data_IF_702362985089
#
_entry.id   IF_702362985089
#
_cell.length_a   1.000
_cell.length_b   1.000
_cell.length_c   1.000
_cell.angle_alpha   90.00
_cell.angle_beta   90.00
_cell.angle_gamma   90.00
#
_symmetry.space_group_name_H-M   'P 1'
#
loop_
_entity.id
_entity.type
_entity.pdbx_description
1 polymer ?
#
# COMPACT_ATOMS: atom_id res chain seq x y z
N UNK A 1 -18.88 3.46 7.04
CA UNK A 1 -17.78 4.50 6.56
C UNK A 1 -17.26 4.46 5.14
N UNK A 2 -16.94 5.21 4.14
CA UNK A 2 -16.60 5.14 3.14
C UNK A 2 -15.52 6.08 2.98
N UNK A 3 -14.39 6.44 2.38
CA UNK A 3 -13.39 7.49 2.44
C UNK A 3 -13.93 7.96 1.22
N UNK A 4 -13.93 9.37 1.20
CA UNK A 4 -14.31 10.27 0.16
C UNK A 4 -13.24 10.65 -0.37
N UNK A 5 -13.40 10.68 -1.88
CA UNK A 5 -12.44 10.50 -2.76
C UNK A 5 -11.44 12.11 -3.09
N UNK A 6 -11.95 13.08 -2.48
CA UNK A 6 -11.62 13.76 -2.75
C UNK A 6 -11.14 14.79 -1.40
N UNK A 7 -10.69 13.74 -0.42
CA UNK A 7 -10.35 14.16 1.11
C UNK A 7 -11.10 14.91 1.67
N UNK A 8 -12.35 15.30 1.42
CA UNK A 8 -13.53 16.50 1.98
C UNK A 8 -14.11 15.68 3.13
N UNK A 9 -13.74 15.91 4.06
CA UNK A 9 -14.42 15.24 5.83
C UNK A 9 -15.63 16.37 6.09
N UNK A 10 -15.87 17.06 5.29
CA UNK A 10 -16.70 18.25 6.62
C UNK A 10 -18.04 17.46 6.90
N UNK A 11 -18.30 16.29 6.43
CA UNK A 11 -19.54 15.71 7.04
C UNK A 11 -19.18 14.82 7.67
N UNK A 12 -17.67 14.77 8.38
CA UNK A 12 -17.81 13.70 9.78
C UNK A 12 -16.58 13.69 10.27
N UNK A 13 -16.12 12.38 11.19
CA UNK A 13 -15.00 12.64 11.25
C UNK A 13 -13.69 12.33 10.10
N UNK A 14 -12.53 12.69 10.18
CA UNK A 14 -11.37 12.48 9.12
C UNK A 14 -11.13 10.79 10.35
N UNK A 15 -11.03 10.13 8.55
CA UNK A 15 -10.41 9.03 8.88
C UNK A 15 -9.56 8.92 9.82
N UNK A 16 -7.91 9.36 9.78
CA UNK A 16 -7.03 9.45 10.54
C UNK A 16 -6.90 9.95 11.74
N UNK A 17 -7.64 10.36 11.93
CA UNK A 17 -7.98 10.70 13.59
C UNK A 17 -8.62 9.92 14.18
N UNK A 18 -9.17 8.64 14.01
CA UNK A 18 -9.60 7.56 14.98
C UNK A 18 -8.75 7.25 15.71
N UNK A 19 -8.81 7.45 17.21
CA UNK A 19 -7.37 6.64 17.80
C UNK A 19 -7.85 5.14 18.22
N UNK A 20 -8.94 4.28 17.73
CA UNK A 20 -9.70 3.35 18.55
C UNK A 20 -10.86 3.14 18.15
N UNK A 21 -11.80 1.61 18.24
CA UNK A 21 -12.84 1.57 17.71
C UNK A 21 -13.89 1.49 18.19
N UNK A 22 -14.28 1.90 19.74
CA UNK A 22 -14.94 2.07 20.85
C UNK A 22 -15.61 3.68 20.47
N UNK A 23 -15.02 4.57 20.05
CA UNK A 23 -16.06 5.93 19.60
C UNK A 23 -16.73 5.54 18.62
N UNK A 24 -16.20 5.08 17.46
CA UNK A 24 -16.73 4.47 16.34
C UNK A 24 -18.45 3.62 16.43
N UNK A 25 -18.17 2.54 17.02
CA UNK A 25 -19.03 1.57 17.36
C UNK A 25 -20.41 2.54 18.33
N UNK A 26 -19.73 3.14 19.82
CA UNK A 26 -20.91 4.13 20.52
C UNK A 26 -21.19 5.42 19.17
N UNK A 27 -21.12 5.89 18.46
CA UNK A 27 -21.37 6.43 17.43
C UNK A 27 -22.53 5.90 16.51
N UNK A 28 -22.53 4.91 16.44
CA UNK A 28 -23.12 3.77 15.41
C UNK A 28 -24.51 3.86 16.33
N UNK A 29 -24.43 3.12 17.35
CA UNK A 29 -25.47 2.79 18.66
C UNK A 29 -25.92 3.81 18.75
N UNK A 30 -25.59 5.04 19.33
CA UNK A 30 -26.21 6.33 19.66
C UNK A 30 -27.00 7.05 18.48
N UNK A 31 -26.40 7.05 17.10
CA UNK A 31 -27.03 7.34 16.08
C UNK A 31 -27.94 6.36 15.41
N UNK A 32 -28.37 5.46 16.51
CA UNK A 32 -29.88 4.15 15.95
C UNK A 32 -29.20 3.40 14.83
N UNK A 33 -27.90 3.08 14.49
CA UNK A 33 -27.15 2.29 13.74
C UNK A 33 -27.10 3.00 12.34
N UNK A 34 -26.89 4.07 12.49
CA UNK A 34 -26.79 4.94 11.03
C UNK A 34 -25.17 4.78 10.36
N UNK A 35 -24.97 5.01 9.58
CA UNK A 35 -23.66 5.09 8.91
C UNK A 35 -22.79 5.80 9.37
N UNK A 36 -21.44 5.80 10.14
CA UNK A 36 -20.67 6.39 11.14
C UNK A 36 -19.35 6.94 9.72
N UNK A 37 -19.36 8.78 9.38
CA UNK A 37 -18.58 9.26 8.74
C UNK A 37 -17.46 9.49 9.40
N UNK A 38 -16.16 9.16 8.92
CA UNK A 38 -15.03 8.86 7.63
C UNK A 38 -14.96 7.08 8.43
N UNK A 39 -14.10 6.30 7.55
CA UNK A 39 -13.24 5.55 7.94
C UNK A 39 -12.42 4.79 6.79
N UNK A 40 -11.38 4.25 6.92
CA UNK A 40 -10.97 3.99 6.01
C UNK A 40 -10.44 2.10 6.24
N UNK A 41 -9.25 1.35 5.27
CA UNK A 41 -9.29 0.02 5.58
C UNK A 41 -8.85 -0.33 7.13
N UNK A 42 -7.83 0.65 7.88
CA UNK A 42 -7.47 0.15 8.89
C UNK A 42 -8.85 0.32 10.00
N UNK A 43 -9.11 1.41 9.98
CA UNK A 43 -10.60 1.83 10.91
C UNK A 43 -11.45 0.64 11.02
N UNK A 44 -11.87 -0.37 9.61
CA UNK A 44 -12.40 -1.33 9.43
C UNK A 44 -12.04 -1.92 10.04
N UNK A 45 -10.61 -2.99 9.76
CA UNK A 45 -10.10 -3.83 10.15
C UNK A 45 -10.34 -3.53 11.99
N UNK A 46 -9.97 -2.50 12.09
CA UNK A 46 -9.62 -2.04 13.68
C UNK A 46 -11.35 -2.57 14.62
N UNK A 47 -12.18 -2.40 13.86
CA UNK A 47 -13.43 -2.26 14.57
C UNK A 47 -14.03 -3.98 14.47
N UNK A 48 -14.21 -4.09 13.24
CA UNK A 48 -13.88 -6.27 12.91
C UNK A 48 -13.81 -6.72 13.87
N UNK A 49 -11.79 -6.38 14.06
CA UNK A 49 -11.39 -7.01 15.24
C UNK A 49 -11.44 -6.98 17.07
N UNK A 50 -12.55 -5.75 17.38
CA UNK A 50 -12.89 -5.58 18.28
C UNK A 50 -13.98 -6.38 18.54
N UNK A 51 -14.78 -6.67 17.29
CA UNK A 51 -16.27 -7.34 17.31
C UNK A 51 -15.86 -8.78 17.78
N UNK A 52 -15.03 -9.19 17.05
CA UNK A 52 -14.92 -10.50 16.22
C UNK A 52 -13.99 -11.47 18.14
N UNK A 53 -13.25 -10.41 18.74
CA UNK A 53 -12.39 -10.84 19.94
C UNK A 53 -13.80 -10.50 21.34
N UNK A 54 -14.97 -9.34 21.07
CA UNK A 54 -15.62 -9.60 21.97
C UNK A 54 -16.87 -10.54 21.98
N UNK A 55 -17.18 -11.01 20.42
CA UNK A 55 -18.05 -12.15 20.53
C UNK A 55 -17.17 -13.78 20.68
N UNK A 56 -15.99 -13.60 21.13
CA UNK A 56 -15.41 -14.87 21.70
C UNK A 56 -14.79 -15.40 20.34
N UNK A 57 -14.35 -14.74 19.30
CA UNK A 57 -13.25 -15.28 18.35
C UNK A 57 -12.08 -14.80 18.42
N UNK A 58 -11.46 -15.46 18.23
CA UNK A 58 -9.68 -14.91 18.18
C UNK A 58 -9.40 -14.23 17.44
N UNK A 59 -8.78 -13.44 17.13
CA UNK A 59 -8.77 -12.10 15.64
C UNK A 59 -7.67 -11.31 15.77
N UNK A 60 -6.92 -11.21 14.53
CA UNK A 60 -5.93 -10.13 15.23
C UNK A 60 -6.09 -9.52 13.36
N UNK A 61 -5.54 -8.49 13.80
CA UNK A 61 -5.35 -7.22 11.98
C UNK A 61 -4.07 -7.29 11.41
N UNK A 62 -4.23 -7.64 9.84
CA UNK A 62 -3.29 -8.06 9.04
C UNK A 62 -3.11 -6.58 8.43
N UNK A 63 -1.74 -6.35 8.04
CA UNK A 63 -1.47 -5.41 7.16
C UNK A 63 -0.52 -5.81 6.26
N UNK A 64 -1.01 -5.63 4.72
CA UNK A 64 -0.21 -6.71 3.61
C UNK A 64 0.30 -4.55 2.76
N UNK A 65 1.22 -4.42 2.43
CA UNK A 65 1.62 -3.70 1.30
C UNK A 65 1.98 -3.84 0.11
N UNK A 66 1.83 -3.08 -0.85
CA UNK A 66 1.26 -2.85 -2.50
C UNK A 66 0.45 -3.39 -2.58
N UNK A 67 -0.66 -3.33 -2.02
CA UNK A 67 -2.20 -4.39 -2.28
C UNK A 67 -2.81 -4.19 -4.03
N UNK A 68 -2.98 -4.53 -4.65
CA UNK A 68 -3.46 -4.41 -6.12
C UNK A 68 -4.94 -4.68 -5.71
N UNK A 69 -5.48 -3.00 -6.60
CA UNK A 69 -6.87 -2.99 -6.88
C UNK A 69 -7.02 -3.22 -8.17
N UNK A 70 -6.79 -4.34 -9.27
CA UNK A 70 -7.41 -4.44 -10.57
C UNK A 70 -8.81 -4.50 -11.28
N UNK A 71 -9.22 -4.09 -12.11
CA UNK A 71 -10.47 -3.97 -12.96
C UNK A 71 -10.73 -5.10 -13.39
N UNK A 72 -9.85 -5.39 -14.61
CA UNK A 72 -9.85 -5.97 -15.46
C UNK A 72 -9.31 -7.67 -15.46
N UNK A 73 -7.83 -7.34 -15.27
CA UNK A 73 -7.17 -8.57 -14.99
C UNK A 73 -6.62 -8.96 -13.52
N UNK A 74 -7.35 -10.00 -12.74
CA UNK A 74 -7.37 -10.34 -11.22
C UNK A 74 -5.66 -10.28 -11.04
N UNK A 75 -4.78 -10.78 -11.98
CA UNK A 75 -3.57 -11.25 -11.81
C UNK A 75 -2.48 -10.18 -12.17
N UNK A 76 -2.92 -8.82 -12.85
CA UNK A 76 -2.00 -7.86 -13.32
C UNK A 76 -2.62 -6.44 -12.81
N UNK A 77 -1.77 -5.66 -11.87
CA UNK A 77 -2.12 -4.56 -11.99
C UNK A 77 -0.92 -3.17 -12.75
N UNK A 78 -1.57 -2.45 -13.37
CA UNK A 78 -1.30 -1.51 -14.19
C UNK A 78 -1.06 -0.11 -13.49
N UNK A 79 -0.14 0.66 -13.58
CA UNK A 79 -0.04 1.97 -13.35
C UNK A 79 0.33 3.09 -14.73
N UNK A 80 -0.22 3.73 -15.22
CA UNK A 80 0.46 4.91 -16.43
C UNK A 80 1.02 5.89 -16.08
N UNK A 81 1.73 6.10 -16.77
CA UNK A 81 2.48 7.68 -16.80
C UNK A 81 2.76 8.28 -18.34
N UNK A 82 2.72 9.35 -18.12
CA UNK A 82 3.01 10.00 -19.29
C UNK A 82 4.99 10.20 -19.86
N UNK A 83 5.19 10.79 -20.55
CA UNK A 83 6.50 11.75 -21.10
C UNK A 83 7.22 11.94 -20.26
N UNK A 84 6.25 13.07 -19.04
CA UNK A 84 6.79 14.07 -18.44
C UNK A 84 7.39 13.35 -17.05
N UNK A 85 6.88 11.58 -16.81
CA UNK A 85 6.44 10.82 -15.15
C UNK A 85 5.28 10.56 -14.76
N UNK A 86 4.44 12.21 -15.24
CA UNK A 86 2.78 12.00 -14.43
C UNK A 86 2.38 10.95 -14.43
N UNK A 87 2.09 10.32 -13.36
CA UNK A 87 1.29 9.54 -12.88
C UNK A 87 -0.57 9.71 -13.56
N UNK A 88 -1.29 9.30 -14.21
CA UNK A 88 -2.50 9.55 -15.56
C UNK A 88 -3.45 9.06 -14.64
N UNK A 89 -3.31 8.25 -13.08
CA UNK A 89 -4.36 7.61 -12.24
C UNK A 89 -5.65 6.94 -13.25
N UNK A 90 -4.83 5.40 -13.44
CA UNK A 90 -5.70 4.16 -14.03
C UNK A 90 -6.83 3.77 -13.75
N UNK A 91 -7.47 2.96 -13.80
CA UNK A 91 -8.59 2.09 -13.64
C UNK A 91 -8.31 1.59 -12.57
N UNK A 92 -6.88 0.33 -12.49
CA UNK A 92 -6.54 0.11 -11.68
C UNK A 92 -6.15 1.20 -10.08
N UNK A 93 -5.99 0.89 -9.18
CA UNK A 93 -5.43 1.08 -8.25
C UNK A 93 -3.98 0.97 -7.31
N UNK A 94 -3.12 0.48 -6.95
CA UNK A 94 -2.12 0.30 -6.47
C UNK A 94 -2.22 1.03 -4.59
N UNK A 95 -2.97 0.09 -3.75
CA UNK A 95 -2.60 0.85 -2.53
C UNK A 95 -1.33 0.56 -1.58
N UNK A 96 -0.47 1.15 -0.91
CA UNK A 96 0.49 1.52 -0.03
C UNK A 96 0.13 0.57 0.91
N UNK A 97 -0.82 0.44 1.54
CA UNK A 97 -1.11 -0.87 2.45
C UNK A 97 -2.52 -0.55 2.33
N UNK A 98 -3.14 -2.25 2.86
CA UNK A 98 -4.53 -2.47 2.93
C UNK A 98 -4.52 -3.17 4.44
N UNK A 99 -5.60 -3.35 5.19
CA UNK A 99 -5.75 -4.27 6.44
C UNK A 99 -7.03 -4.67 6.42
N UNK A 100 -7.20 -6.11 6.83
CA UNK A 100 -7.80 -6.78 7.02
C UNK A 100 -7.91 -7.73 8.52
N UNK A 101 -8.82 -8.23 8.61
CA UNK A 101 -8.49 -9.68 10.00
C UNK A 101 -8.41 -10.91 9.61
N UNK A 102 -7.71 -11.40 10.16
CA UNK A 102 -7.88 -13.24 10.31
C UNK A 102 -8.55 -13.80 11.57
N UNK A 103 -9.26 -14.71 11.51
CA UNK A 103 -10.06 -15.31 12.66
C UNK A 103 -9.90 -16.42 12.66
N UNK A 104 -9.55 -17.25 13.77
CA UNK A 104 -9.28 -18.52 13.99
C UNK A 104 -10.92 -19.12 14.29
N UNK A 105 -11.23 -20.00 13.19
CA UNK A 105 -12.00 -20.80 13.12
C UNK A 105 -12.33 -21.98 12.80
N UNK A 106 -12.74 -23.06 12.58
CA UNK A 106 -12.53 -24.37 11.56
C UNK A 106 -13.63 -24.13 10.60
N UNK A 107 -13.34 -24.62 9.47
CA UNK A 107 -14.45 -24.46 8.33
C UNK A 107 -14.72 -26.21 7.95
N UNK A 108 -15.69 -26.42 8.50
CA UNK A 108 -16.30 -27.31 8.61
C UNK A 108 -17.27 -28.24 7.55
N UNK A 109 -18.15 -26.79 6.78
CA UNK A 109 -18.30 -26.92 5.08
C UNK A 109 -17.22 -27.13 4.48
N UNK A 110 -15.65 -27.25 4.73
CA UNK A 110 -14.40 -27.41 3.95
C UNK A 110 -13.69 -28.78 3.98
N UNK A 111 -14.48 -29.23 5.22
CA UNK A 111 -14.02 -30.60 6.05
C UNK A 111 -13.12 -30.55 6.39
N UNK A 112 -12.70 -29.11 6.96
CA UNK A 112 -11.50 -28.86 8.20
C UNK A 112 -11.98 -28.76 9.38
N UNK A 113 -11.65 -30.05 10.17
CA UNK A 113 -12.50 -30.07 11.55
C UNK A 113 -11.30 -29.42 12.83
N UNK A 114 -10.46 -28.97 11.90
CA UNK A 114 -9.32 -28.09 13.46
C UNK A 114 -9.94 -26.61 13.04
N UNK A 115 -9.49 -25.83 13.93
CA UNK A 115 -9.39 -24.20 13.82
C UNK A 115 -8.18 -23.96 12.72
N UNK A 116 -7.92 -22.95 12.28
CA UNK A 116 -6.83 -21.84 11.67
C UNK A 116 -7.36 -21.03 11.10
N UNK A 117 -6.53 -19.89 10.72
CA UNK A 117 -6.87 -18.63 9.87
C UNK A 117 -7.73 -18.27 9.18
N UNK A 118 -8.68 -17.95 9.31
CA UNK A 118 -9.38 -17.59 8.32
C UNK A 118 -9.51 -15.87 7.84
N UNK A 119 -8.98 -15.53 6.36
CA UNK A 119 -9.23 -14.03 6.27
C UNK A 119 -10.42 -13.48 5.65
N UNK A 120 -10.67 -12.30 6.74
CA UNK A 120 -11.88 -11.67 6.26
C UNK A 120 -11.81 -9.90 6.19
N UNK A 121 -12.29 -9.56 5.65
CA UNK A 121 -11.82 -8.03 4.88
C UNK A 121 -13.16 -7.38 4.72
N UNK A 122 -13.23 -6.11 6.22
CA UNK A 122 -14.48 -5.63 6.28
C UNK A 122 -14.70 -4.29 5.26
N UNK A 123 -13.86 -4.24 4.22
CA UNK A 123 -13.63 -3.05 3.08
C UNK A 123 -14.19 -3.57 2.22
N UNK A 124 -15.58 -2.53 2.00
CA UNK A 124 -16.03 -2.98 0.15
C UNK A 124 -15.08 -2.98 -0.28
N UNK A 125 -14.52 -3.62 -1.40
CA UNK A 125 -13.98 -3.85 -2.51
C UNK A 125 -15.14 -3.83 -3.89
N UNK A 126 -14.36 -2.83 -4.48
CA UNK A 126 -14.93 -3.33 -6.22
C UNK A 126 -14.29 -4.36 -6.99
N UNK A 127 -16.07 -5.18 -6.85
CA UNK A 127 -15.51 -6.52 -7.88
C UNK A 127 -16.12 -6.74 -8.96
N UNK A 128 -16.39 -7.70 -10.37
CA UNK A 128 -17.19 -7.50 -11.29
C UNK A 128 -18.64 -7.55 -10.73
N UNK A 129 -19.00 -8.11 -9.46
CA UNK A 129 -21.01 -7.58 -9.37
C UNK A 129 -20.89 -6.67 -8.17
N UNK A 130 -20.17 -5.57 -8.22
CA UNK A 130 -20.30 -4.15 -7.40
C UNK A 130 -19.44 -4.33 -6.15
N UNK A 131 -19.98 -3.82 -5.42
CA UNK A 131 -18.95 -3.68 -4.13
C UNK A 131 -19.61 -4.85 -3.00
N UNK A 132 -18.19 -5.19 -2.60
CA UNK A 132 -18.18 -6.69 -1.54
C UNK A 132 -17.50 -6.47 -0.68
N UNK A 133 -17.77 -6.75 0.68
CA UNK A 133 -16.76 -7.32 1.58
C UNK A 133 -16.33 -9.07 1.21
N UNK A 134 -15.10 -9.31 1.70
CA UNK A 134 -14.58 -10.63 1.34
C UNK A 134 -13.93 -11.65 3.06
N UNK A 135 -14.82 -12.90 2.61
CA UNK A 135 -14.74 -14.04 3.33
C UNK A 135 -15.76 -14.61 4.09
N UNK A 136 -15.56 -15.37 4.97
CA UNK A 136 -13.77 -16.08 5.42
C UNK A 136 -13.43 -16.89 4.17
N UNK A 137 -12.46 -16.66 4.15
CA UNK A 137 -11.50 -17.39 3.19
C UNK A 137 -9.90 -18.11 4.03
N UNK A 138 -10.10 -19.40 3.78
CA UNK A 138 -8.74 -19.88 4.21
C UNK A 138 -7.42 -19.72 3.85
N UNK A 139 -6.93 -18.84 5.12
CA UNK A 139 -5.27 -18.44 4.48
C UNK A 139 -4.01 -19.34 3.91
N UNK A 140 -4.60 -20.66 4.47
CA UNK A 140 -3.55 -21.94 3.98
C UNK A 140 -4.19 -21.78 2.42
N UNK A 141 -5.72 -22.39 1.75
CA UNK A 141 -5.60 -22.54 0.42
C UNK A 141 -5.77 -21.13 -0.78
N UNK A 142 -5.18 -19.97 -0.11
CA UNK A 142 -4.55 -19.00 -0.49
C UNK A 142 -3.28 -19.23 -0.92
N UNK A 143 -2.46 -19.68 0.02
CA UNK A 143 -1.26 -20.25 0.13
C UNK A 143 -0.98 -21.67 -0.99
N UNK A 144 -1.67 -21.84 -0.93
CA UNK A 144 -1.73 -23.72 -2.05
C UNK A 144 -2.30 -23.31 -3.36
N UNK A 145 -2.94 -22.05 -3.36
CA UNK A 145 -3.82 -21.45 -4.73
C UNK A 145 -5.33 -22.64 -4.67
N UNK A 146 -5.39 -23.17 -3.37
CA UNK A 146 -7.20 -24.19 -3.84
C UNK A 146 -7.96 -23.35 -3.65
N UNK A 147 -8.02 -22.70 -4.86
CA UNK A 147 -9.16 -21.63 -4.42
C UNK A 147 -10.81 -22.04 -4.89
N UNK A 148 -11.10 -23.70 -4.84
CA UNK A 148 -12.49 -23.66 -5.11
C UNK A 148 -13.57 -24.06 -4.52
N UNK A 149 -13.66 -24.21 -3.45
CA UNK A 149 -14.00 -24.06 -2.04
C UNK A 149 -14.51 -22.68 -1.22
N UNK A 150 -13.85 -22.17 -1.42
CA UNK A 150 -13.40 -20.60 -0.31
C UNK A 150 -14.08 -19.85 -0.87
N UNK A 151 -14.78 -18.95 -0.01
CA UNK A 151 -15.37 -17.20 -0.32
C UNK A 151 -14.39 -16.33 -0.42
N UNK A 152 -14.25 -16.06 -2.19
CA UNK A 152 -13.67 -14.94 -2.69
C UNK A 152 -12.06 -15.65 -2.46
N UNK A 153 -11.85 -16.42 -2.54
CA UNK A 153 -10.21 -16.99 -2.41
C UNK A 153 -9.71 -16.63 -3.78
N UNK A 154 -9.94 -16.16 -4.76
CA UNK A 154 -9.44 -16.13 -6.32
C UNK A 154 -9.49 -14.39 -6.08
N UNK A 155 -10.07 -13.56 -5.47
CA UNK A 155 -10.09 -12.56 -5.03
C UNK A 155 -8.97 -12.19 -4.37
N UNK A 156 -8.74 -12.97 -2.77
CA UNK A 156 -7.51 -12.44 -1.93
C UNK A 156 -5.86 -13.09 -2.34
N UNK A 157 -6.23 -13.96 -3.28
CA UNK A 157 -5.38 -14.73 -4.08
C UNK A 157 -4.58 -14.03 -4.96
N UNK A 158 -5.39 -13.26 -5.84
CA UNK A 158 -4.47 -12.16 -6.70
C UNK A 158 -3.99 -11.10 -6.10
N UNK A 159 -4.48 -10.52 -4.53
CA UNK A 159 -4.44 -9.36 -3.99
C UNK A 159 -2.68 -9.48 -3.39
N UNK A 160 -2.23 -10.99 -3.47
CA UNK A 160 -1.01 -11.24 -3.07
C UNK A 160 -0.14 -11.59 -3.91
N UNK A 161 -0.58 -11.80 -5.29
CA UNK A 161 0.24 -12.67 -6.57
C UNK A 161 -0.09 -11.36 -7.47
N UNK A 162 -0.48 -10.19 -7.61
CA UNK A 162 -0.73 -9.99 -8.55
C UNK A 162 0.50 -9.38 -9.92
N UNK A 163 0.64 -9.40 -10.57
CA UNK A 163 1.42 -8.42 -11.19
C UNK A 163 2.12 -7.06 -11.55
N UNK A 164 2.64 -6.20 -11.39
CA UNK A 164 2.70 -4.70 -11.66
C UNK A 164 3.71 -4.55 -13.26
N UNK A 165 2.99 -3.75 -13.65
CA UNK A 165 3.08 -3.01 -15.21
C UNK A 165 2.83 -1.40 -15.48
N UNK A 166 4.55 -1.07 -15.31
CA UNK A 166 4.03 0.56 -15.92
C UNK A 166 3.82 0.61 -17.10
N UNK A 167 3.16 1.21 -17.53
CA UNK A 167 2.75 2.11 -18.87
C UNK A 167 2.81 3.24 -19.03
N UNK A 168 3.81 3.54 -20.53
CA UNK A 168 3.96 4.77 -21.16
C UNK A 168 3.04 5.05 -22.19
N UNK A 169 1.95 6.38 -21.61
CA UNK A 169 1.06 6.29 -22.62
C UNK A 169 1.76 7.83 -23.41
N UNK A 170 2.00 7.63 -24.85
CA UNK A 170 2.27 8.38 -26.08
C UNK A 170 1.26 8.73 -26.52
N UNK A 171 0.86 10.00 -27.01
CA UNK A 171 -0.14 10.63 -27.72
C UNK A 171 -1.27 10.42 -27.84
N UNK A 172 -2.00 9.92 -26.81
CA UNK A 172 -3.42 9.18 -26.09
C UNK A 172 -3.83 7.70 -27.01
N UNK A 173 -3.00 7.63 -27.97
CA UNK A 173 -2.95 6.54 -28.46
C UNK A 173 -2.25 5.03 -28.28
N UNK A 174 -1.06 5.28 -28.16
CA UNK A 174 -0.22 3.90 -28.43
C UNK A 174 0.49 4.21 -26.89
N UNK A 175 0.93 2.91 -26.00
CA UNK A 175 1.30 2.43 -25.11
C UNK A 175 1.89 1.53 -25.04
N UNK A 176 2.94 2.13 -24.34
CA UNK A 176 4.45 1.26 -24.28
C UNK A 176 4.68 0.58 -23.02
N UNK A 177 5.37 -0.75 -23.51
CA UNK A 177 5.56 -1.00 -21.71
C UNK A 177 6.87 -0.87 -21.88
N UNK A 178 7.13 -0.35 -20.47
CA UNK A 178 8.48 -0.20 -20.03
C UNK A 178 9.16 -0.59 -19.06
N UNK A 179 8.24 -1.08 -17.74
CA UNK A 179 8.55 -1.59 -16.62
C UNK A 179 7.59 -2.81 -16.41
N UNK A 180 7.82 -4.19 -15.76
CA UNK A 180 7.33 -4.70 -14.97
C UNK A 180 8.08 -5.89 -14.40
N UNK A 181 7.72 -5.34 -13.32
CA UNK A 181 7.76 -6.03 -11.48
C UNK A 181 7.22 -6.93 -11.86
N UNK A 182 7.68 -8.69 -12.11
CA UNK A 182 6.47 -9.41 -11.65
C UNK A 182 6.02 -9.55 -10.47
N UNK A 183 6.77 -8.88 -9.56
CA UNK A 183 6.09 -8.93 -8.38
C UNK A 183 6.21 -7.86 -6.93
N UNK A 184 5.99 -6.63 -7.29
CA UNK A 184 5.86 -5.60 -5.90
C UNK A 184 4.76 -5.90 -4.81
N UNK A 185 3.74 -6.97 -5.72
CA UNK A 185 2.52 -7.02 -4.74
C UNK A 185 2.69 -8.02 -3.35
N UNK A 186 1.91 -7.70 -2.09
CA UNK A 186 2.00 -8.82 -0.94
C UNK A 186 3.58 -9.13 -0.48
N UNK A 187 4.29 -7.84 -0.63
CA UNK A 187 5.70 -7.60 -0.31
C UNK A 187 6.37 -8.17 1.13
N UNK A 188 5.19 -8.00 2.13
CA UNK A 188 5.19 -8.07 3.47
C UNK A 188 3.90 -8.25 3.62
N UNK A 189 3.33 -9.27 4.34
CA UNK A 189 1.99 -9.08 4.88
C UNK A 189 2.74 -9.24 6.76
N UNK A 190 2.17 -8.16 7.29
CA UNK A 190 2.55 -8.45 9.09
C UNK A 190 1.34 -8.29 9.97
N UNK A 191 1.79 -8.64 11.38
CA UNK A 191 0.45 -8.24 12.40
C UNK A 191 1.35 -8.19 13.25
N UNK A 192 0.49 -7.88 14.25
CA UNK A 192 1.48 -7.80 16.01
C UNK A 192 1.50 -8.79 16.51
N UNK A 193 2.70 -8.84 16.54
CA UNK A 193 3.54 -9.99 17.93
C UNK A 193 2.60 -10.43 18.85
N UNK A 194 2.46 -11.55 19.76
CA UNK A 194 1.93 -11.94 20.74
C UNK A 194 2.96 -11.22 21.77
N UNK A 195 1.72 -10.52 22.67
CA UNK A 195 2.71 -10.26 23.73
C UNK A 195 4.01 -8.95 23.73
N UNK A 196 4.22 -7.84 22.82
CA UNK A 196 4.49 -7.34 22.17
C UNK A 196 4.29 -6.26 21.43
N UNK A 197 5.19 -5.29 21.15
CA UNK A 197 4.30 -4.54 20.07
C UNK A 197 5.09 -4.23 18.92
N UNK A 198 6.32 -5.37 18.92
CA UNK A 198 6.91 -5.53 17.51
C UNK A 198 5.80 -5.97 16.60
N UNK A 199 6.44 -6.39 15.25
CA UNK A 199 5.45 -6.86 14.22
C UNK A 199 6.14 -8.47 13.77
N UNK A 200 5.49 -9.41 13.29
CA UNK A 200 5.32 -10.54 13.24
C UNK A 200 5.32 -10.55 11.28
N UNK A 201 6.30 -11.12 10.77
CA UNK A 201 5.77 -10.89 9.00
C UNK A 201 5.37 -12.54 8.94
N UNK A 202 3.53 -12.78 8.66
CA UNK A 202 2.92 -13.45 8.38
C UNK A 202 3.21 -13.66 6.80
N UNK A 203 4.27 -13.40 6.21
CA UNK A 203 3.53 -13.17 4.23
C UNK A 203 3.94 -15.05 3.82
N UNK A 204 5.01 -15.85 4.94
CA UNK A 204 5.02 -17.22 4.36
C UNK A 204 3.61 -17.83 4.55
N UNK A 205 2.85 -17.48 5.76
CA UNK A 205 1.30 -17.83 5.64
C UNK A 205 0.35 -17.79 4.47
N UNK A 206 0.55 -16.92 3.54
CA UNK A 206 -0.30 -15.91 2.28
C UNK A 206 0.52 -16.95 0.72
N UNK A 207 1.67 -17.22 0.64
CA UNK A 207 2.58 -17.24 -0.16
C UNK A 207 4.02 -17.88 -0.20
N UNK A 208 4.26 -18.72 -1.03
CA UNK A 208 5.60 -19.39 -1.04
C UNK A 208 6.55 -18.51 -1.13
N UNK A 209 7.57 -18.88 -0.92
CA UNK A 209 8.86 -18.41 -1.28
C UNK A 209 9.19 -17.52 -2.98
N UNK A 210 9.29 -16.62 -3.43
CA UNK A 210 9.51 -16.03 -5.17
C UNK A 210 10.29 -17.07 -5.69
N UNK A 211 10.42 -17.81 -6.99
CA UNK A 211 11.14 -18.90 -7.88
C UNK A 211 10.84 -19.97 -7.17
N UNK A 212 10.59 -20.48 -5.93
CA UNK A 212 10.10 -21.82 -5.51
C UNK A 212 9.39 -22.92 -6.12
N UNK A 213 9.95 -23.67 -6.64
CA UNK A 213 8.98 -25.14 -7.46
C UNK A 213 7.18 -25.18 -6.48
N UNK A 214 7.14 -24.51 -4.89
CA UNK A 214 5.88 -24.98 -4.79
C UNK A 214 4.63 -23.21 -4.98
N UNK A 215 5.94 -22.14 -5.21
CA UNK A 215 5.14 -21.05 -5.50
C UNK A 215 4.67 -20.76 -7.01
N UNK A 216 5.44 -21.31 -7.54
CA UNK A 216 4.82 -22.21 -9.18
C UNK A 216 3.66 -22.96 -9.52
N UNK A 217 3.73 -23.65 -8.93
CA UNK A 217 2.73 -24.43 -8.84
C UNK A 217 1.21 -24.22 -7.99
N UNK A 218 1.53 -23.96 -6.93
CA UNK A 218 0.39 -22.81 -6.70
C UNK A 218 -0.21 -22.26 -7.39
N UNK A 219 0.73 -20.87 -8.09
CA UNK A 219 -0.05 -20.15 -9.44
C UNK A 219 -0.34 -20.45 -10.36
N UNK A 220 0.34 -21.88 -10.62
CA UNK A 220 -0.61 -22.43 -12.01
C UNK A 220 -2.04 -22.98 -11.32
N UNK A 221 -2.22 -23.77 -10.18
CA UNK A 221 -3.56 -23.91 -9.64
C UNK A 221 -4.71 -22.93 -10.12
N UNK A 222 -4.15 -22.20 -9.04
CA UNK A 222 -4.79 -20.22 -8.98
C UNK A 222 -4.82 -20.02 -10.39
N UNK A 223 -4.05 -19.94 -11.04
CA UNK A 223 -4.35 -19.17 -12.44
C UNK A 223 -5.18 -19.77 -13.39
N UNK A 224 -5.81 -21.30 -13.70
CA UNK A 224 -6.22 -22.11 -14.01
C UNK A 224 -8.33 -21.46 -13.44
N UNK A 225 -8.02 -21.47 -12.29
CA UNK A 225 -9.01 -21.23 -11.75
C UNK A 225 -9.59 -19.71 -12.10
N UNK A 226 -8.69 -18.72 -11.63
CA UNK A 226 -8.95 -17.07 -11.91
C UNK A 226 -9.10 -16.83 -13.48
N UNK A 227 -8.54 -17.32 -14.56
CA UNK A 227 -8.67 -17.63 -15.90
C UNK A 227 -9.68 -18.89 -16.69
N UNK A 228 -10.77 -18.68 -16.28
CA UNK A 228 -11.57 -20.16 -17.01
C UNK A 228 -11.24 -20.86 -18.38
N UNK A 229 -10.38 -19.48 -19.38
CA UNK A 229 -10.31 -20.04 -20.30
C UNK A 229 -8.55 -21.09 -20.61
N UNK A 230 -8.19 -21.45 -19.75
CA UNK A 230 -7.03 -22.06 -19.13
C UNK A 230 -7.48 -23.15 -18.26
N UNK A 231 -8.94 -23.80 -17.65
CA UNK A 231 -8.97 -24.49 -17.30
C UNK A 231 -8.17 -26.07 -17.47
N UNK A 232 -7.88 -26.64 -18.58
CA UNK A 232 -7.23 -27.17 -19.06
C UNK A 232 -5.76 -27.08 -19.59
N UNK A 233 -4.95 -25.43 -19.75
CA UNK A 233 -3.86 -25.78 -19.92
C UNK A 233 -2.72 -26.19 -18.95
N UNK A 234 -2.16 -26.71 -19.83
CA UNK A 234 -0.77 -27.26 -19.43
C UNK A 234 -0.03 -26.21 -18.67
N UNK A 235 0.93 -26.62 -17.27
CA UNK A 235 2.11 -25.56 -16.75
C UNK A 235 2.83 -25.04 -18.18
N UNK A 236 3.19 -25.52 -18.68
CA UNK A 236 4.38 -25.08 -20.24
C UNK A 236 3.00 -23.90 -20.58
N UNK A 237 2.28 -24.19 -21.10
CA UNK A 237 0.93 -23.22 -21.43
C UNK A 237 1.13 -21.52 -20.63
N UNK A 238 0.64 -22.14 -19.55
CA UNK A 238 0.78 -20.89 -18.32
C UNK A 238 1.76 -20.12 -18.59
N UNK A 239 3.21 -20.88 -18.48
CA UNK A 239 4.22 -20.43 -18.04
C UNK A 239 4.90 -19.74 -19.33
N UNK A 240 4.21 -19.73 -20.65
CA UNK A 240 4.70 -18.91 -21.65
C UNK A 240 3.58 -17.88 -22.06
N UNK A 241 2.74 -17.89 -21.62
CA UNK A 241 1.68 -16.42 -21.26
C UNK A 241 2.48 -15.60 -19.73
N UNK A 242 2.79 -16.04 -18.89
CA UNK A 242 3.83 -15.23 -18.37
C UNK A 242 4.81 -15.18 -18.80
N UNK A 243 5.71 -15.71 -18.89
CA UNK A 243 6.83 -15.33 -20.18
C UNK A 243 6.67 -13.76 -21.10
N UNK A 244 5.29 -13.92 -21.54
CA UNK A 244 5.17 -13.29 -22.67
C UNK A 244 4.41 -11.71 -21.68
N UNK A 245 4.34 -11.79 -20.85
CA UNK A 245 3.96 -10.93 -20.04
C UNK A 245 5.42 -10.05 -19.42
N UNK A 246 6.84 -10.70 -19.28
CA UNK A 246 7.93 -10.23 -18.96
C UNK A 246 8.22 -9.28 -20.03
N UNK A 247 9.10 -8.04 -19.60
CA UNK A 247 9.19 -7.22 -21.14
C UNK A 247 10.82 -7.70 -21.07
N UNK A 248 11.10 -8.11 -22.44
CA UNK A 248 12.29 -8.28 -22.86
C UNK A 248 13.51 -7.41 -22.56
N UNK A 249 13.15 -6.57 -22.99
CA UNK A 249 13.70 -5.27 -23.20
C UNK A 249 14.51 -4.36 -22.02
N UNK A 250 13.76 -4.62 -20.57
CA UNK A 250 13.83 -4.46 -19.27
C UNK A 250 15.56 -4.83 -18.85
N UNK A 251 15.95 -6.09 -19.26
CA UNK A 251 17.88 -6.91 -18.72
C UNK A 251 18.01 -6.67 -20.56
N UNK A 252 17.66 -5.67 -21.48
CA UNK A 252 18.59 -5.47 -22.32
C UNK A 252 19.00 -3.73 -22.50
N UNK A 253 18.47 -3.33 -21.31
CA UNK A 253 18.73 -1.87 -21.75
C UNK A 253 20.09 -1.45 -21.58
N UNK A 254 20.87 -2.08 -20.31
CA UNK A 254 22.19 -1.75 -20.18
C UNK A 254 22.63 -0.54 -19.24
N UNK A 255 21.23 0.02 -18.64
CA UNK A 255 21.56 0.94 -17.96
C UNK A 255 20.57 0.53 -16.34
N UNK A 256 21.10 0.77 -15.33
CA UNK A 256 20.50 0.63 -14.17
C UNK A 256 20.09 1.48 -13.14
N UNK A 257 19.08 2.31 -13.00
CA UNK A 257 18.42 3.25 -12.20
C UNK A 257 17.82 2.49 -11.05
N UNK A 258 18.68 3.85 -9.53
CA UNK A 258 17.44 3.80 -8.27
C UNK A 258 17.68 5.27 -8.10
N UNK A 259 16.24 5.26 -7.13
CA UNK A 259 16.47 6.57 -6.10
C UNK A 259 16.49 6.14 -4.60
N UNK A 260 17.30 6.61 -3.46
CA UNK A 260 18.05 6.38 -2.57
C UNK A 260 17.83 7.23 -1.71
N UNK A 261 17.00 7.24 -0.79
CA UNK A 261 16.79 8.39 0.49
C UNK A 261 17.98 9.07 1.39
N UNK A 262 18.42 10.60 0.81
CA UNK A 262 19.26 10.61 1.47
C UNK A 262 19.16 11.43 3.10
N UNK A 263 18.16 11.53 3.49
CA UNK A 263 17.30 11.76 4.31
C UNK A 263 15.84 10.68 4.77
N UNK A 264 15.45 10.86 5.74
CA UNK A 264 14.30 10.06 6.87
C UNK A 264 13.48 11.89 6.70
N UNK A 265 12.65 12.29 5.79
CA UNK A 265 12.13 13.23 6.18
C UNK A 265 11.04 13.42 7.24
N UNK A 266 10.96 14.48 7.93
CA UNK A 266 10.27 15.04 8.88
C UNK A 266 9.57 16.03 8.09
N UNK A 267 7.74 15.87 8.37
CA UNK A 267 7.36 17.31 8.34
C UNK A 267 7.35 18.66 8.08
N UNK A 268 8.11 19.54 7.26
CA UNK A 268 8.22 20.59 7.82
C UNK A 268 10.52 21.14 6.36
N UNK A 269 10.51 19.39 6.63
CA UNK A 269 12.27 19.12 6.23
C UNK A 269 11.74 18.88 4.75
N UNK A 270 13.06 19.40 4.04
CA UNK A 270 13.48 18.92 3.00
C UNK A 270 13.61 17.66 2.03
N UNK A 271 13.41 17.08 1.11
CA UNK A 271 13.37 16.17 0.86
C UNK A 271 14.55 15.72 -0.03
N UNK A 272 15.29 14.59 0.35
CA UNK A 272 16.68 14.94 -0.14
C UNK A 272 16.68 13.20 -0.87
N UNK A 273 17.59 13.24 -1.91
CA UNK A 273 17.50 12.36 -2.67
C UNK A 273 18.86 11.72 -3.45
N UNK A 274 19.47 11.14 -3.47
CA UNK A 274 20.21 10.55 -4.49
C UNK A 274 19.77 9.38 -5.67
N UNK A 275 19.56 9.97 -6.80
CA UNK A 275 19.36 9.37 -8.23
C UNK A 275 20.77 8.84 -8.79
N UNK A 276 20.83 7.03 -8.57
CA UNK A 276 22.03 6.52 -9.19
C UNK A 276 21.52 5.60 -10.43
N UNK A 277 22.22 6.41 -11.72
CA UNK A 277 22.57 5.65 -12.80
C UNK A 277 23.49 4.94 -12.71
N UNK A 278 23.69 3.87 -13.22
CA UNK A 278 24.67 2.75 -13.50
C UNK A 278 24.51 2.55 -15.47
N UNK A 279 25.36 2.63 -16.31
CA UNK A 279 25.99 2.37 -17.52
C UNK A 279 26.24 0.91 -17.25
N UNK A 280 25.65 -0.16 -17.90
CA UNK A 280 26.65 -1.62 -17.85
C UNK A 280 27.13 -1.85 -18.79
N UNK A 281 27.15 -1.18 -19.81
CA UNK A 281 27.65 -1.28 -21.44
C UNK A 281 29.28 -0.55 -21.23
N UNK A 282 29.59 -1.01 -22.17
CA UNK A 282 31.63 -0.14 -22.80
C UNK A 282 31.34 0.58 -23.64
N UNK A 283 30.18 1.47 -23.75
CA UNK A 283 29.62 2.60 -24.87
C UNK A 283 29.64 3.39 -23.70
N UNK A 284 29.53 5.20 -24.42
CA UNK A 284 28.77 6.04 -24.06
C UNK A 284 27.56 6.20 -24.37
N UNK A 285 27.06 6.76 -22.93
CA UNK A 285 25.12 7.05 -23.01
C UNK A 285 24.74 8.40 -22.94
N UNK A 286 24.08 8.76 -24.26
CA UNK A 286 23.68 10.43 -23.28
C UNK A 286 21.97 10.38 -23.32
N UNK A 287 21.40 10.78 -21.93
CA UNK A 287 20.21 10.65 -22.13
C UNK A 287 19.52 11.99 -21.37
N UNK A 288 18.30 11.85 -22.22
CA UNK A 288 17.40 13.39 -21.41
C UNK A 288 16.85 12.66 -20.75
N UNK A 289 16.31 13.00 -19.14
CA UNK A 289 15.36 12.76 -18.35
C UNK A 289 14.53 13.68 -17.81
N UNK A 290 12.81 13.39 -17.97
CA UNK A 290 12.18 14.05 -17.26
C UNK A 290 11.88 13.96 -15.72
N UNK A 291 11.92 14.56 -14.89
CA UNK A 291 11.21 13.98 -13.50
C UNK A 291 10.36 15.45 -13.14
N UNK A 292 9.17 14.10 -12.36
CA UNK A 292 8.17 14.51 -11.78
C UNK A 292 7.75 14.41 -10.07
N UNK A 293 7.22 14.98 -9.57
CA UNK A 293 6.46 14.93 -8.11
C UNK A 293 5.53 14.82 -7.90
N UNK A 294 4.40 13.78 -7.46
CA UNK A 294 2.91 13.88 -7.19
C UNK A 294 2.64 13.50 -5.77
N UNK A 295 2.01 14.32 -4.92
CA UNK A 295 1.13 13.61 -3.71
C UNK A 295 0.63 12.16 -3.71
N UNK A 296 0.57 11.41 -3.44
CA UNK A 296 -0.13 9.94 -3.46
C UNK A 296 -1.25 10.04 -2.40
N UNK A 297 -2.20 9.54 -2.50
CA UNK A 297 -3.10 8.69 -1.56
C UNK A 297 -2.67 7.51 -0.72
N UNK A 298 -2.69 7.24 0.04
CA UNK A 298 -2.74 5.21 0.63
C UNK A 298 -3.10 4.30 -0.77
N UNK A 299 -4.65 4.98 -0.76
CA UNK A 299 -5.01 3.81 -2.39
C UNK A 299 -4.40 4.22 -3.51
N UNK A 300 -3.47 4.83 -3.69
CA UNK A 300 -2.54 5.14 -5.01
C UNK A 300 -2.56 6.02 -6.00
N UNK A 301 -4.08 6.71 -5.58
CA UNK A 301 -4.56 7.70 -6.47
C UNK A 301 -3.70 9.02 -6.48
N UNK A 302 -2.94 9.54 -7.47
CA UNK A 302 -2.23 10.71 -7.75
C UNK A 302 -3.17 11.82 -7.78
N UNK A 303 -2.62 13.04 -7.06
CA UNK A 303 -2.99 14.51 -7.07
C UNK A 303 -2.24 15.12 -8.20
N UNK A 304 -2.54 16.19 -8.63
CA UNK A 304 -1.69 17.20 -9.33
C UNK A 304 -0.16 17.03 -9.08
N UNK A 305 0.61 17.25 -10.18
CA UNK A 305 1.99 17.24 -10.03
C UNK A 305 2.56 18.82 -9.85
N UNK A 306 2.96 18.95 -8.60
CA UNK A 306 3.86 20.10 -8.45
C UNK A 306 5.07 20.34 -8.04
N UNK A 307 5.60 19.51 -8.79
CA UNK A 307 6.86 19.29 -9.17
C UNK A 307 7.53 18.80 -10.72
N UNK A 308 8.43 19.55 -11.13
CA UNK A 308 9.03 19.00 -12.50
C UNK A 308 10.33 19.26 -12.74
N UNK A 309 11.31 18.32 -13.09
CA UNK A 309 12.53 18.65 -13.29
C UNK A 309 13.13 18.30 -14.76
N UNK A 310 14.38 19.05 -15.34
CA UNK A 310 14.78 18.00 -16.70
C UNK A 310 16.23 17.74 -16.41
N UNK A 311 16.82 16.75 -16.53
CA UNK A 311 18.31 16.73 -16.41
C UNK A 311 18.81 15.88 -17.74
N UNK A 312 19.80 16.47 -18.55
CA UNK A 312 20.42 15.94 -19.33
C UNK A 312 21.78 14.98 -18.84
N UNK A 313 21.86 13.95 -18.80
CA UNK A 313 22.85 13.18 -18.61
C UNK A 313 23.92 11.72 -19.56
N UNK A 314 25.06 12.67 -19.70
CA UNK A 314 26.20 11.77 -20.10
C UNK A 314 26.37 10.74 -19.06
N UNK A 315 26.76 9.29 -19.35
CA UNK A 315 27.06 8.17 -18.83
C UNK A 315 28.63 8.02 -19.58
N UNK A 316 29.47 7.51 -19.19
CA UNK A 316 30.74 6.86 -19.67
C UNK A 316 30.36 5.70 -19.61
N UNK A 317 31.66 4.48 -20.32
CA UNK A 317 31.27 3.38 -20.37
C UNK A 317 31.48 2.26 -18.57
N UNK A 318 30.65 1.78 -18.24
CA UNK A 318 30.53 1.15 -17.01
C UNK A 318 30.48 2.48 -16.16
N UNK A 319 30.13 3.69 -15.93
CA UNK A 319 30.39 4.82 -15.31
C UNK A 319 29.17 4.90 -13.75
N UNK A 320 29.46 4.77 -12.95
CA UNK A 320 28.04 4.61 -12.05
C UNK A 320 27.84 6.58 -11.76
N UNK A 321 26.71 7.23 -12.05
CA UNK A 321 26.82 8.33 -11.58
C UNK A 321 26.25 8.96 -10.23
N UNK A 322 25.79 9.85 -9.63
CA UNK A 322 24.85 9.83 -8.36
C UNK A 322 24.82 11.28 -8.64
N UNK A 323 23.27 11.71 -8.98
CA UNK A 323 22.55 13.05 -9.12
C UNK A 323 21.71 13.33 -7.90
N UNK A 324 22.59 14.09 -6.66
CA UNK A 324 21.25 14.41 -5.47
C UNK A 324 20.37 15.26 -6.48
N UNK A 325 19.23 15.22 -5.64
CA UNK A 325 18.24 15.57 -5.74
C UNK A 325 16.96 16.12 -4.62
N UNK A 326 16.73 17.55 -4.73
CA UNK A 326 16.17 18.14 -3.44
C UNK A 326 14.67 18.45 -3.78
N UNK A 327 13.63 18.35 -3.09
CA UNK A 327 12.23 18.96 -3.19
C UNK A 327 12.22 19.24 -1.56
N UNK A 328 12.23 21.06 -1.74
CA UNK A 328 12.13 21.41 -0.62
C UNK A 328 10.73 21.47 0.20
N UNK A 329 10.57 21.80 1.39
CA UNK A 329 9.10 21.93 1.92
C UNK A 329 8.21 22.67 1.33
N UNK A 330 8.56 23.93 1.19
CA UNK A 330 7.93 25.02 0.48
C UNK A 330 7.50 24.99 -0.78
N UNK A 331 8.10 23.53 -1.37
CA UNK A 331 7.23 23.29 -3.19
C UNK A 331 6.50 22.22 -2.64
N UNK A 332 6.46 21.19 -2.14
CA UNK A 332 5.52 20.37 -1.16
C UNK A 332 4.85 20.39 -0.14
N UNK A 333 4.78 20.95 0.60
CA UNK A 333 4.51 21.31 1.61
C UNK A 333 2.52 21.85 1.56
N UNK A 334 2.37 22.64 0.63
CA UNK A 334 1.03 22.92 -0.08
C UNK A 334 0.03 22.01 -0.13
N UNK A 335 0.92 21.10 -0.84
CA UNK A 335 -0.08 20.05 -1.49
C UNK A 335 -0.21 18.66 -0.78
N UNK A 336 0.56 18.34 0.58
CA UNK A 336 0.74 17.10 1.29
C UNK A 336 -0.42 17.28 2.11
N UNK A 337 -1.02 15.86 1.73
CA UNK A 337 -2.58 15.65 2.39
C UNK A 337 -2.39 14.65 3.63
N UNK A 338 -3.25 14.45 3.99
CA UNK A 338 -3.61 13.57 5.17
C UNK A 338 -2.40 12.27 5.09
N UNK A 339 -2.23 11.90 4.16
CA UNK A 339 -1.56 10.28 3.76
C UNK A 339 0.05 10.92 3.85
N UNK A 340 0.35 12.00 3.52
CA UNK A 340 1.78 12.06 3.33
C UNK A 340 2.97 10.83 3.11
N UNK A 341 2.06 11.15 1.69
CA UNK A 341 3.27 10.33 0.48
C UNK A 341 3.31 10.43 -0.53
N UNK A 342 4.36 11.01 -0.82
CA UNK A 342 5.03 11.79 -2.42
C UNK A 342 5.53 10.83 -3.04
N UNK A 343 5.09 10.55 -4.21
CA UNK A 343 5.74 9.53 -5.62
C UNK A 343 6.26 10.57 -6.04
N UNK A 344 7.76 9.86 -6.43
CA UNK A 344 9.13 10.92 -7.45
C UNK A 344 9.25 9.40 -8.76
N UNK A 345 8.98 10.46 -10.09
CA UNK A 345 9.40 9.57 -11.18
C UNK A 345 10.74 10.10 -11.55
N UNK A 346 11.29 9.51 -12.22
CA UNK A 346 12.48 9.88 -13.30
C UNK A 346 11.74 8.98 -14.44
N UNK A 347 11.80 9.96 -15.90
CA UNK A 347 11.35 9.02 -17.03
C UNK A 347 12.33 9.05 -18.23
N UNK A 348 12.95 9.18 -19.06
CA UNK A 348 13.86 8.95 -20.12
C UNK A 348 12.97 9.48 -21.35
N UNK A 349 13.84 10.51 -22.11
CA UNK A 349 13.13 11.23 -23.01
C UNK A 349 12.58 10.04 -24.23
N UNK A 350 11.69 9.39 -24.88
CA UNK A 350 11.38 8.69 -25.93
C UNK A 350 12.30 9.05 -26.98
N UNK A 351 13.12 9.92 -27.22
CA UNK A 351 13.70 10.29 -28.68
C UNK A 351 14.99 10.01 -28.09
N UNK A 352 15.48 9.67 -26.62
CA UNK A 352 17.03 9.14 -26.45
C UNK A 352 16.58 7.26 -26.70
N UNK A 353 15.70 6.55 -27.45
CA UNK A 353 15.62 5.22 -27.70
C UNK A 353 14.75 4.53 -26.62
N UNK A 354 15.60 3.38 -26.25
CA UNK A 354 14.67 2.76 -24.99
C UNK A 354 14.04 3.71 -23.66
N UNK A 355 12.52 3.75 -23.50
CA UNK A 355 12.54 4.31 -22.77
C UNK A 355 12.63 3.74 -20.92
N UNK A 356 12.95 3.87 -20.00
CA UNK A 356 14.01 3.94 -18.91
C UNK A 356 12.66 4.78 -17.33
N UNK A 357 12.54 3.99 -16.55
CA UNK A 357 11.88 4.71 -15.67
C UNK A 357 12.41 4.23 -14.30
N UNK A 358 12.67 4.88 -13.32
CA UNK A 358 12.23 4.60 -12.05
C UNK A 358 11.18 5.31 -11.10
N UNK A 359 10.62 4.62 -9.95
CA UNK A 359 9.95 5.39 -9.39
C UNK A 359 9.91 5.10 -7.67
N UNK A 360 9.79 6.05 -6.99
CA UNK A 360 9.89 5.65 -5.24
C UNK A 360 8.55 6.60 -4.66
N UNK A 361 7.78 5.43 -3.85
CA UNK A 361 7.43 6.34 -2.79
C UNK A 361 7.96 6.95 -2.03
N UNK A 362 8.14 7.84 -1.08
CA UNK A 362 8.62 8.51 -0.17
C UNK A 362 7.16 9.26 0.77
N UNK A 363 7.21 8.38 2.09
CA UNK A 363 6.31 8.83 3.50
C UNK A 363 7.32 9.89 3.62
N UNK A 364 6.48 10.90 4.56
CA UNK A 364 6.60 12.41 5.34
C UNK A 364 6.34 11.94 6.59
N UNK A 365 7.40 11.78 7.52
CA UNK A 365 7.36 11.49 8.94
C UNK A 365 6.83 12.57 9.43
N UNK A 366 5.71 12.07 10.15
CA UNK A 366 5.20 12.94 11.67
C UNK A 366 5.91 13.16 12.66
N UNK A 367 6.03 14.52 13.40
CA UNK A 367 6.60 15.10 14.44
C UNK A 367 5.73 13.82 15.50
N UNK A 368 6.49 12.99 16.55
CA UNK A 368 5.69 12.55 17.40
C UNK A 368 5.16 13.19 18.67
N UNK A 369 3.95 13.17 19.02
CA UNK A 369 3.56 12.83 20.35
C UNK A 369 4.20 12.20 21.74
N UNK A 370 4.99 12.73 22.52
CA UNK A 370 5.47 12.25 23.68
C UNK A 370 4.26 12.36 24.68
N UNK A 371 4.46 11.10 25.48
CA UNK A 371 3.84 10.74 26.54
C UNK A 371 4.42 9.97 27.50
N UNK A 372 4.83 10.97 28.56
CA UNK A 372 5.06 10.79 29.38
C UNK A 372 4.69 10.33 31.08
N UNK A 373 4.77 9.48 31.67
CA UNK A 373 4.19 9.49 33.01
C UNK A 373 5.42 9.55 34.16
N UNK A 374 4.64 10.67 35.22
CA UNK A 374 4.97 11.61 36.29
C UNK A 374 5.17 10.70 37.33
N UNK A 375 4.40 9.52 37.20
CA UNK A 375 4.67 8.56 38.18
C UNK A 375 4.12 6.70 37.90
N UNK A 376 4.66 6.20 38.70
CA UNK A 376 3.75 4.54 38.58
C UNK A 376 2.76 4.54 38.67
N UNK A 377 2.15 4.04 37.66
CA UNK A 377 0.37 3.85 37.59
C UNK A 377 0.20 2.56 38.35
N UNK A 378 -1.09 3.19 39.19
CA UNK A 378 -1.72 2.03 40.58
C UNK A 378 -3.28 2.11 40.28
N UNK A 379 -3.64 0.79 39.96
CA UNK A 379 -5.34 0.58 39.76
C UNK A 379 -5.85 1.46 40.59
N UNK A 380 -6.81 2.19 40.31
CA UNK A 380 -7.91 3.26 41.18
C UNK A 380 -7.13 4.53 41.34
N UNK A 381 -5.86 4.88 41.49
CA UNK A 381 -5.15 6.15 42.00
C UNK A 381 -5.15 6.87 40.83
N UNK A 382 -5.23 8.01 40.95
CA UNK A 382 -4.76 9.52 39.75
C UNK A 382 -3.33 9.05 39.05
N UNK A 383 -3.39 9.16 38.25
CA UNK A 383 -1.67 9.09 38.11
C UNK A 383 -1.56 10.30 36.75
N UNK A 384 -0.49 11.31 36.75
CA UNK A 384 -0.53 12.37 36.20
C UNK A 384 0.51 12.12 34.92
N UNK A 385 0.39 12.43 33.61
CA UNK A 385 0.94 12.02 32.11
C UNK A 385 1.44 13.64 31.87
N UNK A 386 2.60 13.78 31.45
CA UNK A 386 2.64 14.71 30.58
C UNK A 386 3.03 14.40 29.23
N UNK A 387 2.30 15.20 28.30
CA UNK A 387 2.06 15.41 26.78
C UNK A 387 2.74 16.30 26.27
N UNK A 388 4.01 16.32 25.46
CA UNK A 388 4.24 17.29 24.75
C UNK A 388 4.59 16.71 23.29
N UNK A 389 4.44 17.88 22.10
CA UNK A 389 4.55 17.86 20.71
C UNK A 389 5.17 19.31 21.02
N UNK A 390 6.26 19.17 19.87
CA UNK A 390 6.98 20.28 19.37
C UNK A 390 6.40 20.19 18.53
N UNK A 391 6.19 21.70 17.27
CA UNK A 391 5.78 22.42 16.21
C UNK A 391 7.35 21.95 15.18
N UNK A 392 7.08 21.36 14.08
CA UNK A 392 8.31 21.39 13.45
C UNK A 392 8.13 22.70 12.23
N UNK A 393 7.39 23.32 12.38
CA UNK A 393 6.86 24.22 11.34
C UNK A 393 7.56 25.86 11.74
N UNK A 394 8.41 26.49 10.92
CA UNK A 394 8.43 28.20 11.43
C UNK A 394 7.07 28.67 11.61
N UNK A 395 5.77 28.26 11.46
CA UNK A 395 4.61 28.97 11.77
C UNK A 395 3.80 28.29 12.70
N UNK A 396 3.17 29.51 13.42
CA UNK A 396 2.12 28.89 14.84
C UNK A 396 1.35 28.14 13.58
N UNK A 397 1.10 26.44 14.54
CA UNK A 397 0.05 26.15 14.40
C UNK A 397 -1.03 26.50 15.13
N UNK A 398 -2.76 26.44 14.27
CA UNK A 398 -3.68 26.80 14.64
C UNK A 398 -4.79 25.49 14.97
N UNK A 399 -5.92 25.96 15.79
CA UNK A 399 -6.75 24.63 15.47
C UNK A 399 -6.46 23.44 16.49
N UNK A 400 -5.34 23.69 17.41
CA UNK A 400 -4.98 22.12 17.74
C UNK A 400 -5.97 21.71 18.55
N UNK A 401 -5.95 20.52 18.03
CA UNK A 401 -7.20 19.36 18.98
C UNK A 401 -6.16 18.47 18.98
N UNK A 402 -6.33 17.79 20.84
CA UNK A 402 -5.51 16.70 21.53
C UNK A 402 -6.82 15.53 21.99
N UNK A 403 -7.20 14.43 21.19
CA UNK A 403 -7.72 13.32 21.75
C UNK A 403 -7.13 12.09 22.35
N UNK A 404 -7.79 12.19 23.83
CA UNK A 404 -6.80 11.05 24.26
C UNK A 404 -7.62 9.91 25.14
N UNK A 405 -7.33 8.53 24.78
CA UNK A 405 -8.11 7.66 24.94
C UNK A 405 -7.54 6.07 25.64
N UNK A 406 -7.91 5.38 26.08
CA UNK A 406 -6.90 4.42 26.75
C UNK A 406 -7.96 3.54 27.86
N UNK A 407 -8.18 2.07 27.09
CA UNK A 407 -8.96 0.68 27.60
C UNK A 407 -8.15 1.18 29.32
N UNK A 408 -9.01 1.29 30.27
CA UNK A 408 -9.24 0.57 31.80
C UNK A 408 -8.11 2.10 32.38
N UNK A 409 -7.82 2.85 31.67
CA UNK A 409 -7.23 4.24 32.10
C UNK A 409 -8.02 5.81 31.75
N UNK A 410 -8.80 5.63 30.69
CA UNK A 410 -10.13 6.62 30.66
C UNK A 410 -11.50 6.06 30.90
N UNK A 411 -12.68 7.15 31.41
CA UNK A 411 -14.04 6.01 30.95
C UNK A 411 -14.55 6.27 29.55
N UNK A 412 -14.06 7.90 29.09
CA UNK A 412 -14.50 7.99 27.64
C UNK A 412 -12.99 8.67 27.30
N UNK A 413 -13.43 8.86 25.73
CA UNK A 413 -12.12 9.78 25.19
C UNK A 413 -12.23 11.12 25.90
N UNK A 414 -11.36 11.57 25.75
CA UNK A 414 -11.33 13.00 26.74
C UNK A 414 -10.55 13.98 24.96
N UNK A 415 -11.35 15.18 24.79
CA UNK A 415 -10.39 16.19 23.75
C UNK A 415 -10.04 17.52 24.75
N UNK A 416 -9.28 18.22 24.28
CA UNK A 416 -8.29 19.48 24.78
C UNK A 416 -8.53 19.96 23.31
N UNK A 417 -8.78 21.10 23.34
CA UNK A 417 -8.65 22.36 22.55
C UNK A 417 -7.68 23.47 23.12
#
# INVERSE_FOLDING_TARGET
MKIPENNDYLKGTKPFSWNGSVPILQQWYNGRCRPVRYGYCGSLASVMCTVMRCLGIPSRVVTNFCFPCSIENPLGINEIFDCTGKNLCGKDKLWRYHCWNESWMARRDLNQCCGDWQCLDPTPLETGRGLACSGPTWVRSIREGELDLDYDGHHMFSRVNSNYVGWLSQNNAKKTKFFCDTWPCGQHLITKSVGSEQFEDITGAYKYELGSVKNKEAYYRAYRRIHPGYCNASNCHIERELSSLKNPFLSDSGINMRLKMANCPMYGEDVQLHWVLENLRSENKNLKFNLCAQIITYSGCPMDQFWKDSVNVTLGPREVKKIPLCISYSQYGPYLCDHNIMKVVAVSDPECGEVLMVSRDIVINRPPVIVKLLSQPRLKVPCTAEISFCNPLQEDMKNCVMTLEGCGLFKEPMTIE
#
